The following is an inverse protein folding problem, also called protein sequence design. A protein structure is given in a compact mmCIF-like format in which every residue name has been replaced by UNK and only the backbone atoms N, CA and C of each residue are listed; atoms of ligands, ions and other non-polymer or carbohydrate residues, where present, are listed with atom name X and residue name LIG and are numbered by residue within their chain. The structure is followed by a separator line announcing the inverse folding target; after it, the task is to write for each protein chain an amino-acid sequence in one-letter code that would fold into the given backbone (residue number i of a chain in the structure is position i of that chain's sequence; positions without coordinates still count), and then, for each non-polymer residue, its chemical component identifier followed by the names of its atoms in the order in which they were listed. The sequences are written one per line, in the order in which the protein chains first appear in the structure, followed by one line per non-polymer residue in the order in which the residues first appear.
data_IF_518672404825
#
_entry.id   IF_518672404825
#
_cell.length_a   1.000
_cell.length_b   1.000
_cell.length_c   1.000
_cell.angle_alpha   90.00
_cell.angle_beta   90.00
_cell.angle_gamma   90.00
#
_symmetry.space_group_name_H-M   'P 1'
#
loop_
_entity.id
_entity.type
_entity.pdbx_description
1 polymer ?
#
# COMPACT_ATOMS: atom_id res chain seq x y z
N UNK A 1 32.26 6.05 -8.74
CA UNK A 1 30.94 6.72 -7.66
C UNK A 1 29.57 6.26 -8.91
N UNK A 2 28.79 5.21 -8.34
CA UNK A 2 27.72 4.73 -8.51
C UNK A 2 27.30 6.09 -8.57
N UNK A 3 26.30 6.85 -9.74
CA UNK A 3 25.38 7.56 -10.08
C UNK A 3 24.15 6.92 -9.72
N UNK A 4 24.19 7.42 -8.19
CA UNK A 4 22.74 6.67 -7.87
C UNK A 4 21.53 7.24 -8.83
N UNK A 5 20.80 6.47 -9.42
CA UNK A 5 19.50 7.07 -10.53
C UNK A 5 18.11 6.78 -9.33
N UNK A 6 18.48 8.17 -8.76
CA UNK A 6 17.07 8.35 -8.11
C UNK A 6 16.04 8.94 -9.27
N UNK A 7 15.01 7.66 -8.85
CA UNK A 7 14.03 8.22 -9.94
C UNK A 7 13.15 10.13 -9.72
N UNK A 8 12.61 10.28 -10.74
CA UNK A 8 11.72 11.47 -10.66
C UNK A 8 10.97 11.71 -9.03
N UNK A 9 10.44 12.92 -8.35
CA UNK A 9 9.71 13.09 -7.93
C UNK A 9 8.31 12.76 -8.30
N UNK A 10 7.50 12.07 -7.85
CA UNK A 10 6.25 11.52 -7.79
C UNK A 10 5.23 12.95 -8.17
N UNK A 11 4.23 12.82 -9.16
CA UNK A 11 3.83 14.34 -9.53
C UNK A 11 2.04 13.81 -9.11
N UNK A 12 1.52 14.15 -7.96
CA UNK A 12 0.07 13.90 -7.27
C UNK A 12 -0.81 14.02 -8.97
N UNK A 13 -0.69 15.28 -9.55
CA UNK A 13 -1.66 15.85 -10.71
C UNK A 13 -1.90 14.49 -11.40
N UNK A 14 -0.44 14.52 -11.64
CA UNK A 14 -0.41 13.65 -13.08
C UNK A 14 -0.87 11.98 -12.63
N UNK A 15 -0.92 11.54 -11.67
CA UNK A 15 -1.16 10.17 -11.21
C UNK A 15 -2.67 10.34 -10.83
N UNK A 16 -3.57 11.50 -10.61
CA UNK A 16 -4.70 11.44 -10.21
C UNK A 16 -5.57 11.96 -11.54
N UNK A 17 -4.61 12.20 -12.50
CA UNK A 17 -5.10 12.43 -14.15
C UNK A 17 -5.28 10.61 -14.71
N UNK A 18 -4.34 9.67 -14.25
CA UNK A 18 -3.91 8.87 -14.49
C UNK A 18 -4.89 7.65 -14.39
N UNK A 19 -5.44 7.76 -13.04
CA UNK A 19 -6.28 6.91 -12.55
C UNK A 19 -7.62 7.29 -12.17
N UNK A 20 -8.49 6.09 -11.88
CA UNK A 20 -10.09 6.34 -12.11
C UNK A 20 -10.03 6.91 -11.05
N UNK A 21 -11.37 7.61 -11.12
CA UNK A 21 -12.45 8.91 -10.30
C UNK A 21 -12.52 8.28 -8.94
N UNK A 22 -12.62 6.85 -8.62
CA UNK A 22 -12.53 6.48 -7.97
C UNK A 22 -11.40 6.43 -6.66
N UNK A 23 -10.43 6.49 -7.20
CA UNK A 23 -9.16 7.17 -6.24
C UNK A 23 -8.63 8.21 -6.10
N UNK A 24 -8.11 8.42 -5.26
CA UNK A 24 -7.56 9.98 -4.55
C UNK A 24 -6.38 10.14 -3.99
N UNK A 25 -5.25 10.39 -4.94
CA UNK A 25 -3.69 9.56 -4.67
C UNK A 25 -3.64 11.48 -3.64
N UNK A 26 -2.87 11.70 -2.74
CA UNK A 26 -2.03 12.09 -2.03
C UNK A 26 -0.60 12.22 -1.90
N UNK A 27 0.36 12.89 -2.41
CA UNK A 27 2.08 12.29 -2.44
C UNK A 27 2.29 12.98 -1.05
N UNK A 28 3.09 12.78 -0.36
CA UNK A 28 3.93 13.16 1.04
C UNK A 28 5.51 12.80 0.20
N UNK A 29 6.23 14.17 0.89
CA UNK A 29 7.37 13.84 0.47
C UNK A 29 8.22 13.43 1.85
N UNK A 30 7.47 13.30 2.74
CA UNK A 30 8.53 11.88 3.86
C UNK A 30 7.15 12.14 5.06
N UNK A 31 6.97 10.97 5.61
CA UNK A 31 5.70 10.36 6.96
C UNK A 31 7.27 9.30 7.58
N UNK A 32 6.20 8.98 8.73
CA UNK A 32 6.94 7.63 9.80
C UNK A 32 6.24 6.56 8.76
N UNK A 33 4.95 6.41 8.37
CA UNK A 33 4.58 5.42 7.92
C UNK A 33 3.03 5.73 6.82
N UNK A 34 2.87 5.52 5.90
CA UNK A 34 1.66 5.78 5.38
C UNK A 34 0.45 5.10 5.60
N UNK A 35 0.74 4.04 6.38
CA UNK A 35 -0.36 3.53 6.69
C UNK A 35 -0.90 3.61 8.54
N UNK A 36 0.10 4.46 9.23
CA UNK A 36 -0.16 5.25 10.19
C UNK A 36 -1.08 6.58 9.84
N UNK A 37 -0.54 7.05 8.56
CA UNK A 37 -1.23 8.79 8.72
C UNK A 37 -2.90 8.16 8.22
N UNK A 38 -3.17 6.96 7.30
CA UNK A 38 -4.16 7.13 6.69
C UNK A 38 -5.25 6.28 8.07
N UNK A 39 -4.49 5.46 8.75
CA UNK A 39 -5.43 4.83 9.97
C UNK A 39 -5.58 6.02 10.64
N UNK A 40 -4.95 7.17 10.93
CA UNK A 40 -5.39 8.20 11.55
C UNK A 40 -6.57 8.99 10.82
N UNK A 41 -6.38 9.42 9.74
CA UNK A 41 -7.32 10.10 8.66
C UNK A 41 -8.62 9.53 8.85
N UNK A 42 -8.82 7.91 8.70
CA UNK A 42 -10.07 6.99 8.91
C UNK A 42 -10.49 7.17 10.53
N UNK A 43 -9.89 6.99 11.14
CA UNK A 43 -9.85 7.27 12.61
C UNK A 43 -10.83 8.78 13.05
N UNK A 44 -9.89 9.80 12.72
CA UNK A 44 -10.71 11.45 12.68
C UNK A 44 -11.67 11.54 12.10
N UNK A 45 -12.15 10.47 11.01
CA UNK A 45 -13.37 10.91 9.82
C UNK A 45 -13.07 11.62 8.80
N UNK A 46 -11.64 12.26 8.58
CA UNK A 46 -11.30 12.96 7.38
C UNK A 46 -10.81 11.89 6.00
N UNK A 47 -10.73 10.78 5.97
CA UNK A 47 -10.68 9.84 4.80
C UNK A 47 -11.81 9.47 4.22
N UNK A 48 -11.84 8.93 3.03
CA UNK A 48 -13.14 8.12 2.44
C UNK A 48 -12.49 6.69 1.66
N UNK A 49 -13.13 5.96 1.67
CA UNK A 49 -13.03 4.74 0.57
C UNK A 49 -12.58 4.87 -0.72
N UNK A 50 -11.50 4.56 -0.72
CA UNK A 50 -10.70 5.02 -2.02
C UNK A 50 -9.47 6.26 -2.20
N UNK A 51 -8.92 6.74 -1.09
CA UNK A 51 -7.73 7.52 -0.36
C UNK A 51 -6.67 6.59 -0.20
N UNK A 52 -5.90 7.54 -0.72
CA UNK A 52 -4.58 6.28 -1.33
C UNK A 52 -3.46 7.82 -0.75
N UNK A 53 -2.79 7.65 0.16
CA UNK A 53 -1.14 8.46 0.58
C UNK A 53 0.02 7.29 0.43
N UNK A 54 0.60 8.15 -0.59
CA UNK A 54 2.11 7.70 -1.23
C UNK A 54 3.31 8.50 -1.00
N UNK A 55 4.13 7.76 -0.01
CA UNK A 55 5.40 8.74 0.71
C UNK A 55 6.50 8.42 -0.53
N UNK A 56 7.18 9.50 -0.43
CA UNK A 56 8.62 9.20 -1.09
C UNK A 56 9.67 8.51 -0.73
N UNK A 57 9.31 8.84 1.12
CA UNK A 57 10.40 8.03 2.29
C UNK A 57 9.09 7.94 3.54
N UNK A 58 9.33 7.00 4.08
CA UNK A 58 9.03 6.43 5.03
C UNK A 58 10.11 6.62 6.08
N UNK A 59 10.21 6.83 7.64
CA UNK A 59 11.17 6.93 8.40
C UNK A 59 10.76 5.96 9.70
N UNK A 60 9.98 5.41 9.46
CA UNK A 60 9.49 4.32 10.34
C UNK A 60 8.35 3.16 9.78
N UNK A 61 8.65 2.86 8.44
CA UNK A 61 8.03 1.79 7.61
C UNK A 61 7.87 0.44 8.44
N UNK A 62 6.39 0.15 8.09
CA UNK A 62 6.08 -1.14 9.05
C UNK A 62 5.44 -2.05 8.20
N UNK A 63 6.12 -3.55 9.09
CA UNK A 63 5.98 -4.83 7.93
C UNK A 63 4.95 -5.47 9.19
N UNK A 64 4.25 -6.86 9.14
CA UNK A 64 3.91 -7.42 10.09
C UNK A 64 4.74 -8.28 10.92
N UNK A 65 4.11 -8.57 12.21
CA UNK A 65 4.62 -8.81 13.52
C UNK A 65 5.77 -7.86 14.10
N UNK A 66 5.39 -6.35 14.08
CA UNK A 66 6.40 -5.81 14.47
C UNK A 66 7.78 -5.56 14.36
N UNK A 67 7.90 -6.23 12.31
CA UNK A 67 9.44 -5.85 11.86
C UNK A 67 9.19 -4.37 10.92
N UNK A 68 10.14 -3.80 10.77
CA UNK A 68 10.42 -2.47 9.70
C UNK A 68 10.01 -2.67 8.63
N UNK A 69 9.83 -1.93 7.59
CA UNK A 69 10.03 -1.63 6.16
C UNK A 69 10.99 -0.74 5.80
N UNK A 70 12.05 -0.77 5.62
CA UNK A 70 12.95 -0.13 5.48
C UNK A 70 13.49 0.26 3.95
N UNK A 71 13.23 1.42 3.45
CA UNK A 71 14.03 1.48 1.78
C UNK A 71 14.61 3.25 1.64
N UNK A 72 15.46 3.06 0.79
CA UNK A 72 16.41 4.46 0.69
C UNK A 72 15.61 5.12 0.14
N UNK A 73 15.36 6.60 0.17
CA UNK A 73 14.88 7.98 -0.28
C UNK A 73 14.30 7.47 -1.74
N UNK A 74 13.09 7.70 -2.19
CA UNK A 74 13.13 7.53 -3.51
C UNK A 74 13.57 6.44 -4.92
N UNK A 75 13.79 5.30 -4.14
CA UNK A 75 14.05 3.73 -4.65
C UNK A 75 13.04 3.00 -4.47
N UNK A 76 11.46 3.09 -3.80
CA UNK A 76 11.01 2.30 -3.75
C UNK A 76 9.29 2.98 -3.55
N UNK A 77 8.32 2.57 -4.24
CA UNK A 77 6.86 2.66 -4.01
C UNK A 77 5.94 2.77 -2.80
N UNK A 78 5.95 3.56 -2.11
CA UNK A 78 5.36 3.40 -0.64
C UNK A 78 4.11 3.49 -0.48
N UNK A 79 3.47 3.28 -0.44
CA UNK A 79 1.70 3.90 -0.35
C UNK A 79 0.78 2.74 0.55
N UNK A 80 -0.15 3.49 1.34
CA UNK A 80 -1.83 2.78 1.61
C UNK A 80 -2.50 3.49 1.05
N UNK A 81 -3.89 2.23 1.17
CA UNK A 81 -4.98 3.29 0.54
C UNK A 81 -6.35 2.34 1.56
N UNK A 82 -7.10 3.20 1.60
CA UNK A 82 -8.55 2.69 2.32
C UNK A 82 -9.60 2.08 1.25
N UNK A 83 -10.23 1.08 1.99
CA UNK A 83 -11.40 0.43 1.20
C UNK A 83 -12.27 0.10 2.18
N UNK A 84 -13.75 -0.08 1.70
CA UNK A 84 -14.92 -0.33 2.60
C UNK A 84 -15.03 -1.68 1.82
N UNK A 85 -14.59 -3.19 1.99
CA UNK A 85 -15.19 -4.20 0.98
C UNK A 85 -16.93 -4.31 1.25
N UNK A 86 -17.59 -4.34 0.53
CA UNK A 86 -18.73 -5.00 0.28
C UNK A 86 -18.98 -6.54 0.63
N UNK A 87 -18.13 -7.41 1.55
CA UNK A 87 -18.50 -8.78 1.28
C UNK A 87 -18.73 -9.06 2.78
N UNK A 88 -19.54 -10.81 2.57
CA UNK A 88 -19.49 -11.10 4.02
C UNK A 88 -18.57 -11.27 5.05
N UNK A 89 -18.61 -11.29 6.25
CA UNK A 89 -18.15 -11.69 6.98
C UNK A 89 -16.83 -12.99 6.54
N UNK A 90 -17.27 -14.04 6.30
CA UNK A 90 -16.63 -15.15 5.86
C UNK A 90 -15.39 -15.08 4.85
N UNK A 91 -15.57 -13.79 3.79
CA UNK A 91 -14.92 -13.44 2.96
C UNK A 91 -13.63 -12.53 3.33
N UNK A 92 -13.35 -11.90 4.24
CA UNK A 92 -12.62 -11.84 4.77
C UNK A 92 -10.97 -11.28 4.61
N UNK A 93 -11.34 -13.12 4.58
CA UNK A 93 -9.88 -13.35 4.80
C UNK A 93 -9.24 -13.47 3.46
N UNK A 94 -9.73 -13.35 2.53
CA UNK A 94 -9.20 -13.18 0.90
C UNK A 94 -8.36 -11.82 0.31
N UNK A 95 -8.73 -10.84 1.22
CA UNK A 95 -8.91 -9.30 1.24
C UNK A 95 -7.21 -9.43 1.02
N UNK A 96 -6.32 -10.12 1.62
CA UNK A 96 -4.92 -10.01 1.15
C UNK A 96 -4.02 -10.76 0.40
N UNK A 97 -5.23 -12.24 -0.24
CA UNK A 97 -4.64 -12.64 -1.66
C UNK A 97 -5.19 -11.53 -2.55
N UNK A 98 -6.48 -10.99 -2.98
CA UNK A 98 -6.93 -10.57 -3.60
C UNK A 98 -5.74 -8.99 -4.05
N UNK A 99 -5.03 -8.65 -2.55
CA UNK A 99 -4.55 -7.75 -2.69
C UNK A 99 -2.86 -7.98 -3.28
N UNK A 100 -2.41 -9.02 -2.94
CA UNK A 100 -1.02 -10.18 -3.21
C UNK A 100 -1.42 -10.01 -4.99
N UNK A 101 -2.58 -10.67 -5.53
CA UNK A 101 -2.55 -11.06 -7.19
C UNK A 101 -2.64 -10.35 -7.65
N UNK A 102 -3.31 -9.03 -7.03
CA UNK A 102 -3.45 -7.47 -7.99
C UNK A 102 -1.81 -6.97 -8.49
N UNK A 103 -1.32 -6.80 -7.19
CA UNK A 103 0.33 -6.37 -7.35
C UNK A 103 1.05 -7.38 -7.81
N UNK A 104 1.39 -8.74 -7.86
CA UNK A 104 1.25 -9.62 -8.68
C UNK A 104 1.36 -9.34 -10.31
N UNK A 105 -0.23 -9.18 -10.62
CA UNK A 105 -0.48 -8.91 -11.94
C UNK A 105 0.01 -7.85 -12.38
N UNK A 106 0.33 -6.61 -11.77
CA UNK A 106 0.24 -5.53 -12.19
C UNK A 106 2.00 -5.46 -12.26
N UNK A 107 2.69 -6.47 -11.64
CA UNK A 107 4.40 -6.69 -12.04
C UNK A 107 4.43 -7.48 -13.04
N UNK A 108 3.39 -8.44 -13.79
CA UNK A 108 3.70 -9.32 -14.77
C UNK A 108 4.83 -9.39 -15.37
N UNK A 109 5.49 -8.53 -15.78
CA UNK A 109 6.71 -7.68 -16.60
C UNK A 109 7.75 -8.36 -15.72
N UNK A 110 7.61 -8.11 -14.60
CA UNK A 110 9.09 -8.91 -13.67
C UNK A 110 8.69 -10.55 -13.22
N UNK A 111 7.71 -10.58 -14.19
CA UNK A 111 7.45 -12.36 -13.28
C UNK A 111 7.36 -12.20 -11.87
N UNK A 112 6.60 -11.51 -11.36
CA UNK A 112 6.39 -11.08 -9.91
C UNK A 112 5.18 -12.10 -9.27
N UNK A 113 5.67 -12.84 -8.61
CA UNK A 113 4.88 -13.83 -7.61
C UNK A 113 4.74 -13.46 -6.06
N UNK A 114 3.00 -14.32 -5.67
CA UNK A 114 3.14 -14.10 -4.17
C UNK A 114 3.98 -15.26 -3.37
N UNK A 115 4.36 -14.66 -2.58
CA UNK A 115 4.77 -15.70 -1.55
C UNK A 115 3.95 -15.51 -0.31
N UNK A 116 3.25 -16.41 -0.13
CA UNK A 116 1.96 -16.11 0.97
C UNK A 116 2.59 -16.04 2.36
N UNK A 117 2.16 -15.18 3.59
CA UNK A 117 0.88 -14.70 3.33
C UNK A 117 1.24 -13.07 2.45
N UNK A 118 1.95 -12.58 2.29
CA UNK A 118 2.15 -11.01 2.21
C UNK A 118 3.61 -10.36 1.43
N UNK A 119 4.46 -11.29 1.52
CA UNK A 119 5.51 -10.99 0.78
C UNK A 119 5.48 -11.03 -1.13
N UNK A 120 5.83 -10.19 -1.99
CA UNK A 120 5.94 -10.31 -3.44
C UNK A 120 7.39 -10.90 -3.75
N UNK A 121 7.78 -11.57 -4.54
CA UNK A 121 9.45 -12.04 -5.19
C UNK A 121 9.18 -11.41 -6.48
N UNK A 122 10.49 -11.50 -7.05
CA UNK A 122 10.58 -11.20 -8.50
C UNK A 122 12.58 -12.39 -7.98
N UNK A 123 12.59 -13.11 -9.23
CA UNK A 123 13.36 -13.77 -9.47
C UNK A 123 14.10 -14.77 -7.83
N UNK A 124 13.13 -14.93 -7.47
CA UNK A 124 13.17 -15.79 -6.29
C UNK A 124 13.45 -14.85 -5.04
N UNK A 125 13.48 -13.29 -5.01
CA UNK A 125 14.34 -12.28 -4.17
C UNK A 125 12.61 -11.77 -3.85
N UNK A 126 12.76 -11.33 -2.56
CA UNK A 126 11.70 -10.59 -1.92
C UNK A 126 11.67 -8.86 -2.60
N UNK A 127 11.27 -8.31 -3.08
CA UNK A 127 10.66 -7.12 -3.94
C UNK A 127 9.84 -6.30 -3.55
N UNK A 128 9.03 -6.54 -2.13
CA UNK A 128 7.91 -6.02 -1.81
C UNK A 128 7.17 -6.70 -0.58
N UNK A 129 6.54 -6.37 -0.03
CA UNK A 129 5.57 -6.50 0.99
C UNK A 129 4.32 -5.48 1.33
N UNK A 130 3.03 -6.22 1.57
CA UNK A 130 2.19 -5.71 1.91
C UNK A 130 1.52 -6.10 3.50
N UNK A 131 0.96 -5.02 4.17
CA UNK A 131 0.46 -5.19 5.29
C UNK A 131 -1.38 -4.61 5.08
N UNK A 132 -1.62 -5.56 5.99
CA UNK A 132 -3.34 -5.33 5.80
C UNK A 132 -3.68 -4.72 7.59
N UNK A 133 -4.74 -3.57 8.01
CA UNK A 133 -4.81 -3.42 8.74
C UNK A 133 -6.00 -3.37 9.06
N UNK A 134 -7.17 -3.98 9.28
CA UNK A 134 -8.93 -4.35 9.35
C UNK A 134 -9.54 -4.17 10.62
N UNK A 135 -10.20 -2.84 10.47
CA UNK A 135 -11.34 -2.47 11.49
C UNK A 135 -13.06 -2.85 11.13
N UNK A 136 -13.43 -3.67 12.33
CA UNK A 136 -14.61 -3.86 11.94
C UNK A 136 -15.66 -2.83 12.78
N UNK A 137 -16.39 -2.77 11.34
CA UNK A 137 -17.44 -1.28 11.50
C UNK A 137 -19.20 -1.21 11.81
N UNK A 138 -19.29 -3.34 11.51
CA UNK A 138 -20.73 -3.45 12.09
C UNK A 138 -20.23 -4.88 11.27
N UNK A 139 -21.70 -5.65 11.76
CA UNK A 139 -21.16 -7.37 11.52
C UNK A 139 -21.55 -7.71 10.43
N UNK A 140 -21.51 -6.89 9.50
CA UNK A 140 -21.73 -6.90 8.09
C UNK A 140 -20.31 -6.09 7.33
N UNK A 141 -19.97 -5.08 7.88
CA UNK A 141 -19.00 -4.15 7.17
C UNK A 141 -17.43 -3.89 7.97
N UNK A 142 -16.81 -3.93 7.17
CA UNK A 142 -15.47 -4.15 7.40
C UNK A 142 -14.71 -2.54 6.48
N UNK A 143 -13.84 -2.01 7.44
CA UNK A 143 -12.86 -0.88 6.73
C UNK A 143 -11.69 -1.98 6.27
N UNK A 144 -10.95 -1.45 5.79
CA UNK A 144 -9.34 -1.96 5.31
C UNK A 144 -8.36 -0.98 5.46
N UNK A 145 -7.59 -1.17 5.62
CA UNK A 145 -6.03 -0.08 5.39
C UNK A 145 -5.16 -0.97 4.94
N UNK A 146 -4.41 -0.87 2.87
CA UNK A 146 -3.80 -2.02 3.05
C UNK A 146 -2.69 -0.93 2.53
N UNK A 147 -1.36 -1.59 3.22
CA UNK A 147 0.01 -0.59 3.06
C UNK A 147 0.64 -1.80 1.97
N UNK A 148 1.31 -0.91 0.84
CA UNK A 148 2.25 -1.83 -0.04
C UNK A 148 3.67 -0.63 0.45
N UNK A 149 4.45 -1.74 0.22
CA UNK A 149 5.62 -1.51 -0.65
C UNK A 149 6.87 -2.26 -1.53
N UNK A 150 6.78 -1.93 -2.51
CA UNK A 150 7.68 -2.64 -4.03
C UNK A 150 8.91 -1.58 -4.16
#
# INVERSE_FOLDING_TARGET
MGRELLRAALDQAEINRLITRYWRVSVVELTSTTQGDLVQLVRDGKANAGDVIVAEYQSAGRGRLDRSFEAPKSTALLFSFYIEPKRNRDDWGWIPLIAGYSVAQSLHAFHAKIKWPNDILAEQKKIGGILIENSIKSSTEILSIIGIGI
#
